data_IF_508141892952
#
_entry.id   IF_508141892952
#
_cell.length_a   1.000
_cell.length_b   1.000
_cell.length_c   1.000
_cell.angle_alpha   90.00
_cell.angle_beta   90.00
_cell.angle_gamma   90.00
#
_symmetry.space_group_name_H-M   'P 1'
#
loop_
_entity.id
_entity.type
_entity.pdbx_description
1 polymer ?
#
# COMPACT_ATOMS: atom_id res chain seq x y z
N UNK A 1 44.36 -9.09 10.10
CA UNK A 1 43.35 -8.81 10.82
C UNK A 1 43.70 -7.39 11.47
N UNK A 2 41.96 -7.21 11.25
CA UNK A 2 41.13 -5.81 11.83
C UNK A 2 41.56 -4.50 10.79
N UNK A 3 41.23 -4.07 9.63
CA UNK A 3 40.90 -3.32 9.24
C UNK A 3 40.50 -1.59 9.99
N UNK A 4 40.97 -0.56 9.99
CA UNK A 4 40.40 0.79 9.81
C UNK A 4 40.98 1.63 8.75
N UNK A 5 40.08 2.17 7.56
CA UNK A 5 40.17 3.66 7.65
C UNK A 5 38.97 4.49 6.86
N UNK A 6 38.82 5.57 7.92
CA UNK A 6 37.44 6.74 7.41
C UNK A 6 37.74 6.92 5.79
N UNK A 7 36.53 7.18 5.77
CA UNK A 7 36.38 8.24 4.30
C UNK A 7 34.48 8.32 4.92
N UNK A 8 34.22 9.13 5.44
CA UNK A 8 34.35 10.87 4.96
C UNK A 8 33.51 11.09 4.00
N UNK A 9 32.39 11.73 4.21
CA UNK A 9 31.29 12.48 2.85
C UNK A 9 31.11 11.67 1.89
N UNK A 10 29.57 11.65 1.72
CA UNK A 10 28.93 12.59 0.48
C UNK A 10 27.48 13.01 1.74
N UNK A 11 27.36 14.09 2.45
CA UNK A 11 26.24 14.82 2.42
C UNK A 11 25.88 15.32 1.09
N UNK A 12 25.09 14.47 -0.02
CA UNK A 12 23.93 15.01 -1.25
C UNK A 12 23.10 15.40 -0.05
N UNK A 13 22.83 16.44 -0.44
CA UNK A 13 21.77 17.31 0.32
C UNK A 13 20.20 16.75 0.18
N UNK A 14 19.47 15.78 1.38
CA UNK A 14 18.02 15.63 0.96
C UNK A 14 17.35 17.12 1.29
N UNK A 15 17.48 18.07 -0.31
CA UNK A 15 16.33 19.22 -0.03
C UNK A 15 15.16 18.71 -0.15
N UNK A 16 14.41 18.78 0.98
CA UNK A 16 12.71 19.21 0.72
C UNK A 16 11.96 17.98 0.24
N UNK A 17 11.89 16.91 0.56
CA UNK A 17 10.76 16.38 0.50
C UNK A 17 10.18 15.26 1.35
N UNK A 18 9.08 16.53 1.75
CA UNK A 18 8.19 16.19 3.06
C UNK A 18 7.79 14.60 3.13
N UNK A 19 8.62 14.17 4.26
CA UNK A 19 8.36 13.05 4.47
C UNK A 19 6.68 12.48 4.54
N UNK A 20 6.12 10.93 4.24
CA UNK A 20 4.98 11.04 4.13
C UNK A 20 4.62 11.19 5.88
N UNK A 21 3.07 11.65 6.17
CA UNK A 21 3.11 11.73 7.07
C UNK A 21 3.00 10.49 8.29
N UNK A 22 2.98 8.95 7.67
CA UNK A 22 3.18 7.99 8.18
C UNK A 22 4.20 7.02 8.11
N UNK A 23 5.26 8.23 7.90
CA UNK A 23 7.01 6.99 7.58
C UNK A 23 7.70 6.76 8.90
N UNK A 24 7.27 7.62 9.66
CA UNK A 24 7.52 6.70 11.08
C UNK A 24 7.25 5.36 11.41
N UNK A 25 6.29 4.87 10.65
CA UNK A 25 5.28 3.44 10.99
C UNK A 25 6.01 2.15 10.88
N UNK A 26 6.48 1.36 10.99
CA UNK A 26 7.48 0.56 11.06
C UNK A 26 6.91 -0.48 10.01
N UNK A 27 7.41 -0.87 8.95
CA UNK A 27 6.51 -2.28 8.52
C UNK A 27 6.70 -3.84 9.28
N UNK A 28 5.66 -4.46 9.56
CA UNK A 28 5.73 -5.45 10.27
C UNK A 28 6.48 -6.89 9.84
N UNK A 29 7.53 -7.42 10.65
CA UNK A 29 8.60 -8.25 9.84
C UNK A 29 7.65 -8.91 9.45
N UNK A 30 7.98 -9.90 8.16
CA UNK A 30 7.45 -11.28 7.59
C UNK A 30 8.30 -12.01 8.58
N UNK A 31 6.97 -13.28 8.29
CA UNK A 31 7.17 -14.88 8.54
C UNK A 31 6.78 -15.62 7.40
N UNK A 32 7.71 -16.75 7.26
CA UNK A 32 7.19 -17.54 6.49
C UNK A 32 7.65 -19.01 6.98
N UNK A 33 6.53 -19.86 6.18
CA UNK A 33 6.73 -21.66 6.36
C UNK A 33 7.82 -21.95 5.78
N UNK A 34 8.09 -23.19 6.22
CA UNK A 34 9.54 -24.08 5.78
C UNK A 34 9.21 -24.40 4.24
N UNK A 35 8.06 -24.27 3.36
CA UNK A 35 8.03 -24.19 2.19
C UNK A 35 8.12 -22.62 1.63
N UNK A 36 8.49 -22.03 1.96
CA UNK A 36 8.58 -20.30 2.14
C UNK A 36 7.52 -19.48 1.80
N UNK A 37 6.17 -19.87 2.13
CA UNK A 37 4.76 -19.29 1.99
C UNK A 37 4.62 -17.93 3.33
N UNK A 38 3.89 -17.31 2.71
CA UNK A 38 3.74 -15.90 3.63
C UNK A 38 3.28 -16.17 4.50
N UNK A 39 3.47 -16.08 5.88
CA UNK A 39 2.59 -16.65 6.33
C UNK A 39 1.70 -15.18 7.44
N UNK A 40 0.57 -15.09 7.42
CA UNK A 40 0.06 -14.13 7.78
C UNK A 40 -1.22 -14.51 9.00
N UNK A 41 -1.14 -13.68 10.26
CA UNK A 41 -1.99 -13.61 11.20
C UNK A 41 -3.27 -12.43 11.39
N UNK A 42 -4.31 -12.47 11.66
CA UNK A 42 -4.65 -11.14 11.64
C UNK A 42 -4.24 -10.57 13.18
N UNK A 43 -4.58 -9.13 13.56
CA UNK A 43 -4.65 -8.47 14.69
C UNK A 43 -5.70 -9.28 15.98
N UNK A 44 -5.33 -8.66 16.81
CA UNK A 44 -6.10 -9.09 17.99
C UNK A 44 -7.60 -8.28 17.57
N UNK A 45 -7.46 -7.15 17.40
CA UNK A 45 -8.63 -5.91 16.90
C UNK A 45 -9.42 -5.71 15.19
N UNK A 46 -8.76 -7.22 14.49
CA UNK A 46 -8.95 -7.25 13.29
C UNK A 46 -10.76 -7.33 13.34
N UNK A 47 -11.10 -6.77 12.20
CA UNK A 47 -13.05 -6.43 12.02
C UNK A 47 -13.51 -6.03 10.92
N UNK A 48 -14.24 -6.52 10.64
CA UNK A 48 -15.18 -6.72 9.24
C UNK A 48 -15.33 -4.83 9.01
N UNK A 49 -15.73 -4.48 10.26
CA UNK A 49 -15.67 -3.51 10.12
C UNK A 49 -14.12 -2.29 9.99
N UNK A 50 -13.22 -2.27 9.68
CA UNK A 50 -11.58 -1.73 9.94
C UNK A 50 -12.01 -1.00 8.81
N UNK A 51 -12.88 -0.90 7.47
CA UNK A 51 -12.85 -0.13 6.30
C UNK A 51 -13.90 1.10 6.95
N UNK A 52 -15.08 0.95 7.37
CA UNK A 52 -16.03 1.64 7.99
C UNK A 52 -15.72 3.12 7.99
N UNK A 53 -14.50 3.69 8.64
CA UNK A 53 -14.13 5.11 8.18
C UNK A 53 -14.39 5.56 6.68
N UNK A 54 -14.08 4.79 5.75
CA UNK A 54 -13.25 5.30 4.56
C UNK A 54 -15.03 5.44 3.41
N UNK A 55 -15.96 4.42 4.15
CA UNK A 55 -17.15 4.78 3.22
C UNK A 55 -17.90 6.02 2.59
N UNK A 56 -18.09 6.04 1.36
CA UNK A 56 -18.81 7.80 0.83
C UNK A 56 -17.21 8.08 -0.21
N UNK A 57 -17.57 9.27 -0.30
CA UNK A 57 -16.99 9.96 -1.21
C UNK A 57 -15.80 10.74 -0.88
N UNK A 58 -14.40 10.76 -1.44
CA UNK A 58 -12.98 11.13 -1.61
C UNK A 58 -12.29 11.38 -2.53
N UNK A 59 -11.62 12.89 -1.84
CA UNK A 59 -10.63 13.69 -2.68
C UNK A 59 -9.36 12.97 -2.53
N UNK A 60 -8.61 12.18 -2.92
CA UNK A 60 -7.07 11.85 -2.97
C UNK A 60 -6.49 12.99 -3.49
N UNK A 61 -4.98 13.56 -2.99
CA UNK A 61 -3.81 14.04 -3.75
C UNK A 61 -3.05 12.75 -3.66
N UNK A 62 -2.44 12.29 -4.81
CA UNK A 62 -1.58 10.84 -4.89
C UNK A 62 0.06 11.53 -5.16
N UNK A 63 1.03 10.82 -4.79
CA UNK A 63 2.41 10.76 -4.72
C UNK A 63 2.59 9.51 -5.30
N UNK A 64 3.05 9.59 -6.68
CA UNK A 64 3.36 7.74 -7.57
C UNK A 64 4.77 7.95 -7.59
N UNK A 65 6.11 7.48 -7.42
CA UNK A 65 7.37 7.14 -7.62
C UNK A 65 7.27 6.40 -9.14
N UNK A 66 8.30 7.74 -10.55
CA UNK A 66 8.51 7.01 -11.29
C UNK A 66 9.73 6.34 -11.26
N UNK A 67 9.93 5.38 -11.72
CA UNK A 67 11.06 4.57 -12.09
C UNK A 67 11.47 4.95 -13.62
N UNK A 68 12.71 5.92 -13.90
CA UNK A 68 13.60 6.56 -14.67
C UNK A 68 14.56 4.93 -14.91
N UNK A 69 15.02 4.61 -16.28
CA UNK A 69 16.01 3.69 -16.69
C UNK A 69 17.72 4.36 -16.07
N UNK A 70 17.49 5.39 -15.32
CA UNK A 70 18.46 6.02 -14.94
C UNK A 70 18.46 5.54 -13.20
N UNK A 71 17.90 5.21 -13.14
CA UNK A 71 17.79 4.95 -11.63
C UNK A 71 17.74 6.55 -10.96
N UNK A 72 17.12 7.94 -11.33
CA UNK A 72 16.86 8.63 -10.52
C UNK A 72 15.65 8.91 -10.14
N UNK A 73 14.63 9.11 -8.85
CA UNK A 73 13.68 9.11 -8.14
C UNK A 73 12.93 10.23 -8.25
N UNK A 74 11.85 10.41 -9.43
CA UNK A 74 11.24 11.42 -9.49
C UNK A 74 9.92 11.37 -9.19
N UNK A 75 8.87 11.86 -7.87
CA UNK A 75 7.60 11.60 -7.90
C UNK A 75 6.79 12.09 -8.81
N UNK A 76 5.70 11.45 -9.22
CA UNK A 76 4.83 12.70 -10.01
C UNK A 76 3.34 12.65 -9.28
N UNK A 77 3.26 13.83 -9.18
CA UNK A 77 1.83 14.05 -7.89
C UNK A 77 0.25 14.42 -9.34
N UNK A 78 -0.48 13.90 -8.44
CA UNK A 78 -2.12 13.94 -9.33
C UNK A 78 -3.25 14.16 -8.61
N UNK A 79 -3.84 14.45 -8.81
CA UNK A 79 -5.65 14.69 -8.01
C UNK A 79 -6.41 13.24 -8.68
N UNK A 80 -6.86 12.60 -7.91
CA UNK A 80 -7.91 11.48 -8.05
C UNK A 80 -9.38 11.68 -7.40
N UNK A 81 -10.04 11.54 -7.61
CA UNK A 81 -11.50 10.95 -7.00
C UNK A 81 -11.74 9.38 -6.78
N UNK A 82 -12.42 9.34 -5.41
CA UNK A 82 -13.01 7.92 -4.93
C UNK A 82 -14.47 7.83 -4.15
N UNK A 83 -15.02 6.89 -4.45
CA UNK A 83 -16.26 6.58 -3.61
C UNK A 83 -16.22 5.35 -3.50
N UNK A 84 -16.62 4.65 -1.69
CA UNK A 84 -16.50 3.65 -1.48
C UNK A 84 -17.65 3.10 -0.94
N UNK A 85 -18.16 2.12 -1.53
CA UNK A 85 -19.52 1.25 -1.11
C UNK A 85 -19.46 -0.15 -0.23
N UNK A 86 -19.87 -0.30 0.85
CA UNK A 86 -19.63 -1.41 1.94
C UNK A 86 -20.81 -2.23 0.91
N UNK A 87 -20.58 -3.44 0.80
CA UNK A 87 -21.48 -5.10 0.14
C UNK A 87 -21.19 -6.06 0.91
N UNK A 88 -21.93 -7.24 0.60
CA UNK A 88 -22.01 -8.32 1.17
C UNK A 88 -22.59 -8.47 2.85
N UNK A 89 -22.99 -7.72 2.97
CA UNK A 89 -23.87 -7.34 4.37
C UNK A 89 -22.53 -7.06 5.60
N UNK A 90 -22.00 -6.27 4.80
CA UNK A 90 -21.09 -5.52 5.57
C UNK A 90 -19.38 -6.53 5.75
N UNK A 91 -19.48 -7.82 5.01
CA UNK A 91 -17.67 -7.80 5.13
C UNK A 91 -17.38 -7.86 3.74
N UNK A 92 -17.36 -6.62 3.04
CA UNK A 92 -16.94 -6.38 1.77
C UNK A 92 -17.46 -4.97 1.65
N UNK A 93 -15.76 -4.57 0.60
CA UNK A 93 -16.46 -3.04 -0.15
C UNK A 93 -15.65 -3.16 -1.44
N UNK A 94 -16.67 -2.24 -2.12
CA UNK A 94 -16.07 -1.81 -3.19
C UNK A 94 -15.47 -0.43 -3.56
N UNK A 95 -14.54 -0.17 -4.41
CA UNK A 95 -14.60 1.66 -4.33
C UNK A 95 -14.11 1.36 -6.02
N UNK A 96 -14.46 2.81 -6.34
CA UNK A 96 -13.91 3.50 -7.82
C UNK A 96 -12.34 4.18 -7.68
N UNK A 97 -11.50 4.30 -8.09
CA UNK A 97 -10.35 5.45 -8.37
C UNK A 97 -10.69 6.21 -9.83
N UNK A 98 -10.94 7.28 -9.70
CA UNK A 98 -11.16 8.41 -11.00
C UNK A 98 -9.94 9.36 -10.90
N UNK A 99 -9.01 9.31 -11.78
CA UNK A 99 -7.92 9.55 -12.15
C UNK A 99 -8.02 9.89 -13.45
N UNK A 100 -7.29 11.46 -14.00
CA UNK A 100 -6.44 11.93 -15.17
C UNK A 100 -4.77 11.34 -15.22
N UNK A 101 -4.32 10.88 -16.15
CA UNK A 101 -2.83 10.15 -15.93
C UNK A 101 -2.42 10.53 -17.20
N UNK A 102 -1.64 11.59 -17.66
CA UNK A 102 -0.58 12.08 -18.98
C UNK A 102 -1.89 12.64 -19.61
N UNK A 103 -2.97 13.27 -19.24
CA UNK A 103 -3.71 13.94 -20.27
C UNK A 103 -5.26 12.83 -20.74
N UNK A 104 -4.87 11.57 -20.02
CA UNK A 104 -5.71 10.50 -20.43
C UNK A 104 -6.47 9.97 -19.26
N UNK A 105 -8.25 9.38 -18.93
CA UNK A 105 -8.66 9.48 -17.97
C UNK A 105 -8.25 7.75 -17.70
N UNK A 106 -8.28 8.01 -16.82
CA UNK A 106 -7.85 6.32 -15.93
C UNK A 106 -8.68 6.02 -14.83
N UNK A 107 -9.25 4.85 -14.81
CA UNK A 107 -10.18 4.22 -13.56
C UNK A 107 -9.46 3.01 -13.27
N UNK A 108 -9.54 3.14 -11.82
CA UNK A 108 -9.07 1.67 -11.32
C UNK A 108 -10.22 1.56 -10.04
N UNK A 109 -10.20 0.41 -9.71
CA UNK A 109 -11.54 -0.70 -8.86
C UNK A 109 -10.48 -1.37 -7.79
N UNK A 110 -10.49 -0.67 -6.16
CA UNK A 110 -10.48 -1.93 -5.53
C UNK A 110 -11.97 -2.97 -4.99
N UNK A 111 -11.38 -4.48 -4.70
CA UNK A 111 -12.76 -4.87 -3.93
C UNK A 111 -11.52 -5.47 -2.87
N UNK A 112 -12.12 -5.38 -1.68
CA UNK A 112 -11.81 -5.81 -0.42
C UNK A 112 -12.62 -6.79 0.54
N UNK A 113 -12.36 -7.98 0.58
CA UNK A 113 -12.92 -8.61 1.21
C UNK A 113 -12.77 -9.32 2.54
N UNK A 114 -13.64 -9.05 3.74
CA UNK A 114 -12.87 -9.82 4.61
C UNK A 114 -13.61 -11.09 5.11
N UNK A 115 -12.85 -12.16 5.51
CA UNK A 115 -12.81 -13.62 5.98
C UNK A 115 -13.15 -13.58 7.57
N UNK A 116 -14.16 -14.12 8.11
CA UNK A 116 -14.96 -13.91 9.30
C UNK A 116 -14.09 -14.97 9.71
N UNK A 117 -13.76 -16.50 9.04
CA UNK A 117 -12.70 -17.62 9.87
C UNK A 117 -11.35 -17.02 9.93
N UNK A 118 -10.34 -16.35 8.85
CA UNK A 118 -9.37 -16.44 9.36
C UNK A 118 -9.07 -14.83 10.23
N UNK A 119 -10.24 -14.11 9.62
CA UNK A 119 -10.04 -12.35 10.47
C UNK A 119 -9.37 -11.29 9.83
N UNK A 120 -8.62 -11.94 8.36
CA UNK A 120 -7.92 -11.66 7.54
C UNK A 120 -9.06 -10.69 6.55
N UNK A 121 -8.10 -9.45 6.09
CA UNK A 121 -8.99 -8.92 4.71
C UNK A 121 -8.11 -9.57 3.27
N UNK A 122 -8.62 -9.79 2.13
CA UNK A 122 -7.85 -9.38 1.06
C UNK A 122 -8.48 -8.16 0.10
N UNK A 123 -7.14 -7.53 -0.55
CA UNK A 123 -7.65 -6.67 -1.16
C UNK A 123 -7.00 -6.87 -2.61
N UNK A 124 -7.96 -6.82 -3.65
CA UNK A 124 -7.90 -6.81 -5.02
C UNK A 124 -7.89 -5.19 -5.95
N UNK A 125 -6.89 -5.05 -6.71
CA UNK A 125 -6.77 -3.81 -7.58
C UNK A 125 -7.73 -4.52 -8.97
N UNK A 126 -8.12 -3.78 -9.67
CA UNK A 126 -8.19 -3.96 -11.34
C UNK A 126 -8.35 -2.54 -11.75
N UNK A 127 -8.22 -1.97 -12.74
CA UNK A 127 -7.77 -1.08 -13.80
C UNK A 127 -7.80 -0.99 -15.43
N UNK A 128 -8.65 -0.03 -15.64
CA UNK A 128 -8.79 0.39 -17.05
C UNK A 128 -8.10 0.08 -18.55
N UNK A 129 -6.98 -0.61 -18.06
CA UNK A 129 -6.19 -1.10 -18.67
C UNK A 129 -5.94 -2.28 -19.38
N UNK A 130 -6.65 -3.10 -18.33
CA UNK A 130 -6.52 -4.72 -18.56
C UNK A 130 -7.61 -5.22 -18.01
N UNK A 131 -8.56 -4.60 -16.95
CA UNK A 131 -9.56 -5.27 -17.02
C UNK A 131 -9.92 -6.63 -16.08
N UNK A 132 -8.95 -6.53 -15.71
CA UNK A 132 -8.62 -8.13 -14.67
C UNK A 132 -8.19 -7.87 -13.17
N UNK A 133 -8.67 -8.85 -12.21
CA UNK A 133 -8.55 -8.30 -11.28
C UNK A 133 -7.14 -8.94 -10.71
N UNK A 134 -6.12 -8.09 -10.10
CA UNK A 134 -4.62 -8.51 -9.70
C UNK A 134 -4.92 -9.30 -8.98
N UNK A 135 -4.02 -10.82 -9.38
CA UNK A 135 -3.42 -12.04 -8.61
C UNK A 135 -1.82 -11.45 -8.16
N UNK A 136 -1.33 -12.06 -7.17
CA UNK A 136 -2.35 -12.60 -5.71
C UNK A 136 -2.59 -10.94 -4.77
N UNK A 137 -3.88 -11.05 -4.24
CA UNK A 137 -4.19 -9.92 -3.44
C UNK A 137 -3.14 -9.67 -2.30
N UNK A 138 -3.00 -8.31 -1.93
CA UNK A 138 -2.45 -8.26 -0.27
C UNK A 138 -3.45 -8.65 0.88
N UNK A 139 -3.11 -9.10 1.65
CA UNK A 139 -3.48 -9.72 2.78
C UNK A 139 -3.46 -9.36 4.00
N UNK A 140 -4.15 -9.06 5.10
CA UNK A 140 -3.99 -8.76 5.95
C UNK A 140 -4.65 -8.27 7.22
N UNK A 141 -4.47 -7.06 8.22
CA UNK A 141 -5.34 -6.59 8.61
C UNK A 141 -5.11 -5.31 9.41
N UNK A 142 -6.02 -4.40 10.55
CA UNK A 142 -5.55 -3.21 11.02
C UNK A 142 -5.43 -4.11 12.64
N UNK A 143 -4.72 -2.77 13.13
CA UNK A 143 -4.33 -2.85 14.44
C UNK A 143 -4.64 -1.59 14.92
N UNK A 144 -5.22 -1.15 16.24
CA UNK A 144 -5.37 0.04 16.50
C UNK A 144 -5.22 1.15 15.35
N UNK A 145 -6.06 1.04 14.40
CA UNK A 145 -6.26 2.32 13.36
C UNK A 145 -4.86 2.07 12.35
N UNK A 146 -4.28 1.23 12.09
CA UNK A 146 -3.14 1.11 11.21
C UNK A 146 -3.07 -0.30 10.80
N UNK A 147 -3.89 -0.56 9.10
CA UNK A 147 -3.77 -1.34 8.45
C UNK A 147 -2.32 -1.68 7.58
N UNK A 148 -1.72 -3.17 7.77
CA UNK A 148 -0.79 -3.71 7.41
C UNK A 148 -1.13 -5.14 6.14
N UNK A 149 -1.02 -4.65 5.20
CA UNK A 149 -1.54 -5.85 4.34
C UNK A 149 -0.30 -6.26 3.06
N UNK A 150 -0.16 -7.67 3.11
CA UNK A 150 0.94 -7.85 2.27
C UNK A 150 0.57 -8.89 1.28
N UNK A 151 1.25 -8.81 0.24
CA UNK A 151 1.46 -10.09 -1.06
C UNK A 151 2.68 -10.62 -0.98
N UNK A 152 3.00 -11.97 -1.53
CA UNK A 152 4.50 -12.50 -2.27
C UNK A 152 3.86 -12.78 -3.27
N UNK A 153 4.80 -12.05 -4.53
CA UNK A 153 4.25 -12.41 -5.82
C UNK A 153 5.70 -12.98 -6.68
N UNK A 154 5.69 -13.62 -7.91
CA UNK A 154 6.79 -13.92 -8.31
C UNK A 154 6.50 -13.22 -9.80
N UNK A 155 7.42 -12.35 -9.99
CA UNK A 155 7.05 -11.62 -11.30
C UNK A 155 8.74 -12.07 -12.23
N UNK A 156 8.87 -12.65 -13.63
CA UNK A 156 9.79 -13.02 -14.18
C UNK A 156 10.66 -14.11 -13.58
N UNK A 157 10.00 -15.07 -12.65
CA UNK A 157 11.15 -15.98 -11.73
C UNK A 157 11.91 -15.00 -10.27
N UNK A 158 11.37 -13.50 -10.12
CA UNK A 158 12.32 -13.16 -9.30
C UNK A 158 11.13 -12.95 -7.90
N UNK A 159 11.00 -13.13 -6.65
CA UNK A 159 9.86 -12.80 -6.12
C UNK A 159 10.26 -11.61 -5.40
N UNK A 160 8.85 -10.73 -5.23
CA UNK A 160 8.94 -9.61 -4.86
C UNK A 160 7.60 -9.12 -3.56
N UNK A 161 7.60 -8.90 -3.04
CA UNK A 161 6.88 -8.18 -1.49
C UNK A 161 6.14 -7.14 -1.93
N UNK A 162 4.85 -7.14 -1.76
CA UNK A 162 4.43 -5.79 -1.68
C UNK A 162 3.82 -5.43 0.11
N UNK A 163 4.21 -4.51 0.36
CA UNK A 163 3.17 -4.05 1.23
C UNK A 163 2.09 -2.75 0.95
N UNK A 164 1.05 -2.73 1.86
CA UNK A 164 -0.08 -1.89 1.67
C UNK A 164 -0.42 -1.55 2.98
N UNK A 165 -0.04 -0.09 3.16
CA UNK A 165 -0.08 1.00 4.54
C UNK A 165 -1.62 1.76 4.69
N UNK A 166 -2.47 1.41 5.43
CA UNK A 166 -3.56 2.35 5.94
C UNK A 166 -3.55 2.77 6.93
N UNK A 167 -3.59 4.15 7.34
CA UNK A 167 -3.17 5.01 8.49
C UNK A 167 -4.28 5.47 9.14
N UNK A 168 -5.49 4.96 9.57
CA UNK A 168 -6.81 5.81 9.84
C UNK A 168 -7.25 6.05 11.21
N UNK A 169 -5.59 6.83 12.04
CA UNK A 169 -6.17 7.24 13.09
C UNK A 169 -6.64 8.65 13.21
N UNK A 170 -6.63 9.48 12.27
CA UNK A 170 -7.00 10.65 11.49
C UNK A 170 -8.13 9.85 10.17
N UNK A 171 -9.02 9.41 11.04
CA UNK A 171 -10.47 9.13 9.84
C UNK A 171 -10.98 9.82 9.09
N UNK A 172 -10.58 11.63 9.12
CA UNK A 172 -11.19 12.75 8.27
C UNK A 172 -9.97 12.80 7.55
N UNK A 173 -8.84 12.01 7.62
CA UNK A 173 -7.34 12.23 6.66
C UNK A 173 -6.28 11.25 6.41
N UNK A 174 -6.93 9.73 6.51
CA UNK A 174 -6.42 8.74 6.27
C UNK A 174 -5.56 8.88 4.93
N UNK A 175 -4.20 8.40 5.22
CA UNK A 175 -3.34 7.97 4.39
C UNK A 175 -3.03 6.42 4.19
N UNK A 176 -3.34 6.28 2.74
CA UNK A 176 -2.79 5.19 2.12
C UNK A 176 -1.62 5.12 1.24
N UNK A 177 -0.64 4.12 1.72
CA UNK A 177 0.82 3.87 0.85
C UNK A 177 0.91 2.57 0.77
N UNK A 178 1.88 2.37 0.03
CA UNK A 178 2.60 1.36 -1.03
C UNK A 178 4.03 1.30 -1.24
N UNK A 179 5.02 0.35 -0.86
CA UNK A 179 6.03 -0.22 -0.82
C UNK A 179 5.98 -1.78 -1.38
N UNK A 180 7.38 -1.79 -2.38
CA UNK A 180 7.63 -3.12 -3.01
C UNK A 180 8.99 -3.02 -2.14
N UNK A 181 9.52 -4.80 -2.15
CA UNK A 181 10.81 -5.40 -1.35
C UNK A 181 11.17 -6.41 -2.31
N UNK A 182 12.53 -6.87 -2.64
CA UNK A 182 13.05 -7.81 -3.16
C UNK A 182 13.57 -8.91 -2.13
N UNK A 183 13.64 -8.24 -1.01
CA UNK A 183 14.30 -9.61 0.54
C UNK A 183 13.11 -9.27 1.86
N UNK A 184 12.00 -8.43 1.59
CA UNK A 184 11.01 -8.43 2.77
C UNK A 184 11.13 -8.05 3.80
N UNK A 185 12.81 -7.15 3.87
CA UNK A 185 12.94 -6.59 4.66
C UNK A 185 13.35 -4.79 4.27
N UNK A 186 13.64 -4.42 3.27
CA UNK A 186 14.02 -3.35 2.58
C UNK A 186 13.25 -2.68 1.41
N UNK A 187 12.43 -1.77 2.22
CA UNK A 187 11.29 -1.39 1.56
C UNK A 187 11.48 -0.38 0.64
N UNK A 188 11.03 0.01 -0.72
CA UNK A 188 10.87 1.33 -1.57
C UNK A 188 9.45 1.61 -1.37
N UNK A 189 8.89 2.84 -1.01
CA UNK A 189 7.94 2.75 -0.73
C UNK A 189 7.74 4.24 -2.04
N UNK A 190 6.53 3.67 -3.36
CA UNK A 190 6.24 3.52 -4.24
C UNK A 190 5.27 4.24 -4.53
N UNK A 191 4.05 4.55 -3.31
CA UNK A 191 3.02 5.42 -3.66
C UNK A 191 2.57 6.20 -2.49
N UNK A 192 1.66 7.19 -2.83
CA UNK A 192 1.26 7.29 -1.43
C UNK A 192 0.10 8.48 -1.96
N UNK A 193 -1.27 8.09 -0.99
CA UNK A 193 -2.44 8.52 -1.35
C UNK A 193 -2.80 9.37 0.04
N UNK A 194 -3.36 10.97 -0.34
CA UNK A 194 -3.31 11.68 1.04
C UNK A 194 -5.08 11.93 0.78
N UNK A 195 -5.88 11.14 1.63
CA UNK A 195 -7.51 11.62 0.88
C UNK A 195 -7.66 12.46 2.05
N UNK A 196 -8.89 13.09 1.54
CA UNK A 196 -9.89 14.08 2.73
C UNK A 196 -10.87 14.27 2.04
N UNK A 197 -12.27 14.53 2.70
CA UNK A 197 -13.86 14.94 2.31
C UNK A 197 -13.54 16.26 1.78
#
# INVERSE_FOLDING_TARGET
MKFIPLALLLLLGYAGKAQPKNADLPVPPLAFDPKGELLLSPSATSSKNDFDFFAGNWKIHNRLLKKKPDNTTEWTEFESTQEMHIILRGIGNVDNFIAERNGKPFEGMTLRLFNPQTRLWSIYWADSNFGVLGLPPVVGSFENKVGHFFSKDNYDGKTSFTVYRWDARDASNPVWSQATSEDGKTWEWNWFMYMRR
#
